data_IF_728701916253
#
_entry.id   IF_728701916253
#
_cell.length_a   1.000
_cell.length_b   1.000
_cell.length_c   1.000
_cell.angle_alpha   90.00
_cell.angle_beta   90.00
_cell.angle_gamma   90.00
#
_symmetry.space_group_name_H-M   'P 1'
#
loop_
_entity.id
_entity.type
_entity.pdbx_description
1 polymer ?
#
# COMPACT_ATOMS: atom_id res chain seq x y z
N UNK A 1 5.25 -10.43 -54.58
CA UNK A 1 3.85 -9.57 -54.12
C UNK A 1 3.99 -9.50 -52.43
N UNK A 2 3.87 -8.01 -52.18
CA UNK A 2 3.46 -7.67 -51.10
C UNK A 2 2.39 -7.58 -50.44
N UNK A 3 1.54 -8.58 -49.61
CA UNK A 3 0.72 -9.27 -49.34
C UNK A 3 -0.15 -7.32 -48.96
N UNK A 4 -1.49 -7.32 -48.95
CA UNK A 4 -2.06 -6.14 -48.77
C UNK A 4 -2.50 -5.91 -47.38
N UNK A 5 -2.93 -7.47 -46.71
CA UNK A 5 -3.02 -7.87 -44.75
C UNK A 5 -2.06 -7.25 -44.45
N UNK A 6 -0.55 -7.25 -44.90
CA UNK A 6 0.42 -7.37 -43.64
C UNK A 6 0.76 -6.11 -42.76
N UNK A 7 -0.63 -5.17 -43.07
CA UNK A 7 -0.91 -4.13 -42.12
C UNK A 7 -1.53 -3.74 -40.95
N UNK A 8 -2.50 -5.12 -41.02
CA UNK A 8 -3.26 -5.59 -40.01
C UNK A 8 -3.15 -5.84 -38.86
N UNK A 9 -1.61 -6.45 -38.68
CA UNK A 9 -1.21 -7.23 -37.07
C UNK A 9 -0.99 -6.61 -36.10
N UNK A 10 -1.48 -4.75 -36.36
CA UNK A 10 -1.10 -4.40 -34.71
C UNK A 10 -2.42 -4.39 -33.78
N UNK A 11 -3.49 -4.53 -34.28
CA UNK A 11 -4.67 -5.03 -33.24
C UNK A 11 -5.05 -6.48 -32.26
N UNK A 12 -4.42 -7.26 -32.63
CA UNK A 12 -4.02 -8.19 -31.97
C UNK A 12 -3.53 -8.40 -30.41
N UNK A 13 -2.71 -7.59 -30.41
CA UNK A 13 -1.88 -6.92 -29.20
C UNK A 13 -2.44 -5.82 -28.34
N UNK A 14 -2.47 -6.23 -26.64
CA UNK A 14 -3.56 -5.15 -26.03
C UNK A 14 -2.55 -3.80 -26.07
N UNK A 15 -2.47 -2.61 -26.63
CA UNK A 15 -1.63 -2.18 -26.59
C UNK A 15 -0.39 -1.61 -24.61
N UNK A 16 0.87 -1.57 -25.59
CA UNK A 16 1.92 -1.96 -24.45
C UNK A 16 1.48 -1.15 -23.29
N UNK A 17 1.64 -1.48 -22.05
CA UNK A 17 1.09 -0.67 -20.67
C UNK A 17 2.34 0.58 -20.49
N UNK A 18 1.81 1.60 -20.49
CA UNK A 18 2.62 3.12 -20.52
C UNK A 18 3.50 2.52 -19.08
N UNK A 19 4.73 2.71 -19.16
CA UNK A 19 5.48 2.44 -18.21
C UNK A 19 5.76 3.85 -17.39
N UNK A 20 6.09 4.00 -16.48
CA UNK A 20 6.80 4.88 -15.71
C UNK A 20 5.49 6.50 -15.06
N UNK A 21 4.76 6.46 -16.12
CA UNK A 21 3.73 7.52 -15.87
C UNK A 21 2.19 6.97 -15.38
N UNK A 22 2.05 7.92 -14.30
CA UNK A 22 0.78 7.19 -13.32
C UNK A 22 -0.07 7.78 -14.61
N UNK A 23 -1.30 7.22 -14.70
CA UNK A 23 -2.89 6.93 -15.40
C UNK A 23 -3.35 8.21 -15.43
N UNK A 24 -2.95 8.98 -14.65
CA UNK A 24 -3.51 10.71 -14.31
C UNK A 24 -3.17 11.46 -14.64
N UNK A 25 -1.90 10.95 -15.78
CA UNK A 25 -0.63 12.32 -16.15
C UNK A 25 -0.13 13.28 -15.30
N UNK A 26 -0.50 13.39 -13.91
CA UNK A 26 0.44 13.99 -13.00
C UNK A 26 1.34 13.01 -12.20
N UNK A 27 2.75 12.67 -12.26
CA UNK A 27 3.53 11.99 -11.63
C UNK A 27 3.32 12.91 -9.54
N UNK A 28 3.03 11.92 -8.51
CA UNK A 28 2.69 12.44 -7.29
C UNK A 28 4.04 12.88 -6.84
N UNK A 29 4.25 14.17 -6.30
CA UNK A 29 5.57 14.45 -5.51
C UNK A 29 6.30 13.14 -4.40
N UNK A 30 6.95 13.10 -4.13
CA UNK A 30 7.61 12.75 -2.85
C UNK A 30 6.59 12.82 -1.53
N UNK A 31 6.40 14.04 -1.47
CA UNK A 31 5.80 14.72 -0.36
C UNK A 31 4.14 13.67 -0.37
N UNK A 32 3.66 13.87 -1.53
CA UNK A 32 2.30 13.61 -1.39
C UNK A 32 2.23 11.65 -1.57
N UNK A 33 3.31 11.08 -2.12
CA UNK A 33 3.50 9.93 -1.86
C UNK A 33 3.30 9.58 -0.42
N UNK A 34 4.02 10.42 0.26
CA UNK A 34 4.39 9.95 1.59
C UNK A 34 2.95 10.01 2.32
N UNK A 35 2.20 11.18 1.88
CA UNK A 35 1.10 11.40 2.46
C UNK A 35 -0.15 10.31 2.68
N UNK A 36 -0.18 10.00 1.27
CA UNK A 36 -1.07 8.80 0.62
C UNK A 36 -0.10 7.54 1.30
N UNK A 37 0.75 7.34 1.44
CA UNK A 37 1.62 6.09 1.98
C UNK A 37 0.60 6.31 3.52
N UNK A 38 0.82 7.27 4.46
CA UNK A 38 0.39 7.23 5.77
C UNK A 38 -1.22 7.27 5.67
N UNK A 39 -1.99 8.06 4.79
CA UNK A 39 -3.39 7.50 4.72
C UNK A 39 -3.62 6.34 4.96
N UNK A 40 -3.54 5.70 3.79
CA UNK A 40 -3.46 4.00 3.74
C UNK A 40 -3.15 3.21 5.19
N UNK A 41 -1.79 3.85 6.30
CA UNK A 41 -1.77 2.99 6.93
C UNK A 41 -2.48 3.32 8.42
N UNK A 42 -2.86 4.73 7.91
CA UNK A 42 -3.97 5.06 9.28
C UNK A 42 -5.24 4.63 9.22
N UNK A 43 -5.85 3.92 8.17
CA UNK A 43 -6.80 3.48 7.21
C UNK A 43 -6.56 1.66 7.94
N UNK A 44 -5.37 1.43 8.10
CA UNK A 44 -5.26 -0.16 7.78
C UNK A 44 -4.98 -0.27 9.73
N UNK A 45 -4.70 0.55 10.80
CA UNK A 45 -4.62 0.29 12.00
C UNK A 45 -6.08 1.00 12.89
N UNK A 46 -6.54 1.47 12.05
CA UNK A 46 -7.92 2.52 12.53
C UNK A 46 -9.14 2.08 12.15
N UNK A 47 -9.13 1.50 10.82
CA UNK A 47 -10.27 1.03 10.30
C UNK A 47 -10.83 -0.18 10.32
N UNK A 48 -10.61 -0.82 11.47
CA UNK A 48 -11.20 -2.28 11.35
C UNK A 48 -12.57 -2.20 11.95
N UNK A 49 -13.14 -3.23 11.19
CA UNK A 49 -15.28 -3.24 11.72
C UNK A 49 -15.28 -3.41 12.88
N UNK A 50 -16.51 -3.02 13.27
CA UNK A 50 -16.79 -3.85 14.19
C UNK A 50 -16.88 -4.92 15.49
N UNK A 51 -16.39 -5.63 14.60
CA UNK A 51 -15.76 -7.25 15.28
C UNK A 51 -14.73 -7.93 15.20
N UNK A 52 -13.71 -7.20 14.18
CA UNK A 52 -12.52 -7.80 14.17
C UNK A 52 -11.13 -7.51 14.48
N UNK A 53 -11.16 -6.25 15.23
CA UNK A 53 -9.78 -5.95 16.09
C UNK A 53 -8.76 -6.02 14.97
N UNK A 54 -8.00 -5.45 15.71
CA UNK A 54 -6.49 -4.86 14.34
C UNK A 54 -5.69 -6.80 13.93
N UNK A 55 -5.32 -6.73 12.75
CA UNK A 55 -5.01 -7.13 11.86
C UNK A 55 -3.35 -7.36 12.23
N UNK A 56 -2.06 -7.31 12.96
CA UNK A 56 -0.64 -6.60 12.85
C UNK A 56 -0.23 -8.08 12.18
N UNK A 57 -0.19 -9.32 11.93
CA UNK A 57 0.25 -10.43 11.40
C UNK A 57 -0.29 -9.55 9.33
N UNK A 58 -1.40 -9.31 8.91
CA UNK A 58 -1.02 -8.87 7.64
C UNK A 58 -0.15 -7.51 7.04
N UNK A 59 -0.11 -7.12 8.58
CA UNK A 59 0.25 -5.33 7.87
C UNK A 59 2.28 -5.67 7.81
N UNK A 60 2.56 -4.80 6.88
CA UNK A 60 3.74 -4.29 6.41
C UNK A 60 4.63 -4.24 7.03
N UNK A 61 5.97 -4.34 7.74
CA UNK A 61 6.65 -3.59 8.89
C UNK A 61 7.02 -1.94 9.20
N UNK A 62 6.47 -0.90 7.93
CA UNK A 62 6.60 -0.07 7.97
C UNK A 62 5.69 0.21 8.48
N UNK A 63 4.41 -0.37 7.86
CA UNK A 63 2.88 -0.12 8.67
C UNK A 63 2.90 0.01 10.24
N UNK A 64 3.41 -1.16 10.68
CA UNK A 64 3.74 -1.68 12.75
C UNK A 64 4.70 -0.44 12.64
N UNK A 65 5.32 0.01 12.49
CA UNK A 65 6.50 1.03 12.75
C UNK A 65 5.78 2.65 13.25
N UNK A 66 5.18 2.57 11.75
CA UNK A 66 4.43 4.38 12.12
C UNK A 66 3.03 4.39 12.60
N UNK A 67 1.92 2.90 12.77
CA UNK A 67 1.57 3.14 13.47
C UNK A 67 1.71 2.94 14.79
N UNK A 68 2.30 2.01 15.15
CA UNK A 68 3.15 2.12 16.42
C UNK A 68 3.21 3.26 17.06
N UNK A 69 3.84 4.32 16.21
CA UNK A 69 4.33 5.60 17.06
C UNK A 69 2.96 6.32 17.31
N UNK A 70 1.85 6.40 16.12
CA UNK A 70 0.72 7.00 15.97
C UNK A 70 -0.23 6.71 17.09
N UNK A 71 -0.15 5.21 17.81
CA UNK A 71 -1.16 4.08 18.39
C UNK A 71 -0.49 4.81 19.89
N UNK A 72 1.06 5.05 20.02
CA UNK A 72 1.24 6.16 21.22
C UNK A 72 0.77 7.35 21.42
N UNK A 73 1.22 8.76 20.30
CA UNK A 73 0.65 9.42 20.48
C UNK A 73 -0.78 9.58 20.20
N UNK A 74 -1.82 8.97 20.14
CA UNK A 74 -3.16 8.69 20.06
C UNK A 74 -3.38 8.07 21.63
N UNK A 75 -2.76 8.02 22.51
CA UNK A 75 -2.82 6.92 23.53
C UNK A 75 -3.50 6.37 23.88
N UNK A 76 -3.42 5.22 22.76
CA UNK A 76 -4.38 3.95 22.19
C UNK A 76 -3.48 2.68 22.83
N UNK A 77 -3.33 2.72 24.34
CA UNK A 77 -2.25 1.36 24.60
C UNK A 77 -2.85 0.16 23.54
N UNK A 78 -4.11 -0.87 24.35
CA UNK A 78 -4.35 -1.85 22.97
C UNK A 78 -3.77 -2.06 21.71
N UNK A 79 -3.88 -1.03 21.05
CA UNK A 79 -3.46 -0.83 19.69
C UNK A 79 -2.10 -0.80 19.90
N UNK A 80 -1.34 -0.18 20.32
CA UNK A 80 0.19 0.36 20.56
C UNK A 80 1.06 -1.31 21.61
N UNK A 81 0.37 -1.64 21.84
CA UNK A 81 0.67 -3.07 22.67
C UNK A 81 0.60 -4.72 21.19
N UNK A 82 -0.84 -4.13 20.46
CA UNK A 82 -0.85 -5.43 19.94
C UNK A 82 0.79 -5.22 18.62
N UNK A 83 0.63 -3.79 18.02
CA UNK A 83 1.85 -3.67 17.58
C UNK A 83 2.86 -3.84 17.78
N UNK A 84 2.99 -3.63 18.86
CA UNK A 84 4.68 -3.84 19.51
C UNK A 84 5.07 -5.42 19.88
N UNK A 85 3.75 -6.28 20.03
CA UNK A 85 3.93 -7.45 20.10
C UNK A 85 4.41 -8.04 19.26
N UNK A 86 3.81 -7.73 18.03
CA UNK A 86 4.14 -8.45 16.79
C UNK A 86 5.42 -8.09 16.20
N UNK A 87 5.62 -6.63 16.39
CA UNK A 87 7.34 -6.50 15.55
C UNK A 87 8.18 -7.57 16.77
N UNK A 88 8.45 -7.55 18.28
CA UNK A 88 8.56 -8.70 18.51
C UNK A 88 9.05 -10.24 17.87
N UNK A 89 7.60 -10.17 17.95
CA UNK A 89 7.72 -11.55 17.19
C UNK A 89 8.16 -11.96 16.07
N UNK A 90 8.53 -10.91 15.27
CA UNK A 90 9.67 -11.30 13.79
C UNK A 90 10.08 -10.84 13.81
N UNK A 91 10.63 -10.43 14.98
CA UNK A 91 11.94 -9.99 15.24
C UNK A 91 12.74 -11.27 15.74
N UNK A 92 12.71 -12.42 16.58
CA UNK A 92 12.30 -13.33 17.20
C UNK A 92 12.58 -14.40 16.74
N UNK A 93 11.30 -14.42 15.33
CA UNK A 93 11.27 -15.99 14.48
C UNK A 93 12.31 -15.76 13.52
#
# INVERSE_FOLDING_TARGET
>A
MKDPADNRTQNLLPPAKKRGRPASGKALTPAERKRKQREQIDSMVWSCPAEGGITPDLMPITALIEGLAQAVRARAPNVARALADELVRRASA
#
